data_IF_375965104276
#
_entry.id   IF_375965104276
#
_cell.length_a   1.000
_cell.length_b   1.000
_cell.length_c   1.000
_cell.angle_alpha   90.00
_cell.angle_beta   90.00
_cell.angle_gamma   90.00
#
_symmetry.space_group_name_H-M   'P 1'
#
loop_
_entity.id
_entity.type
_entity.pdbx_description
1 polymer ?
#
# COMPACT_ATOMS: atom_id res chain seq x y z
N UNK A 1 5.40 1.39 30.34
CA UNK A 1 5.43 0.56 29.59
C UNK A 1 4.54 -0.42 29.42
N UNK A 2 3.59 -0.93 30.55
CA UNK A 2 1.78 -1.04 30.54
C UNK A 2 0.81 -0.27 29.79
N UNK A 3 1.28 0.80 29.96
CA UNK A 3 0.57 2.17 29.40
C UNK A 3 0.85 2.34 28.13
N UNK A 4 1.50 2.40 28.22
CA UNK A 4 2.14 2.50 26.43
C UNK A 4 1.97 1.13 25.47
N UNK A 5 1.36 -0.05 26.05
CA UNK A 5 1.04 -1.20 25.39
C UNK A 5 -0.42 -1.11 24.91
N UNK A 6 -1.02 -0.57 25.90
CA UNK A 6 -2.24 -0.30 26.15
C UNK A 6 -2.93 1.28 25.25
N UNK A 7 -2.28 2.01 25.27
CA UNK A 7 -2.48 3.29 24.18
C UNK A 7 -1.75 2.73 23.15
N UNK A 8 -0.87 2.04 22.70
CA UNK A 8 -0.83 1.53 21.54
C UNK A 8 -1.91 0.79 20.55
N UNK A 9 -1.96 -0.36 21.41
CA UNK A 9 -3.20 -1.42 21.21
C UNK A 9 -4.66 -0.22 20.62
N UNK A 10 -5.02 0.70 21.35
CA UNK A 10 -6.13 1.67 21.05
C UNK A 10 -6.14 2.32 20.27
N UNK A 11 -4.51 2.95 19.89
CA UNK A 11 -4.30 3.72 18.45
C UNK A 11 -4.31 2.55 17.48
N UNK A 12 -4.10 1.56 17.10
CA UNK A 12 -5.02 0.74 16.17
C UNK A 12 -6.36 0.15 15.75
N UNK A 13 -6.93 -0.18 17.37
CA UNK A 13 -8.02 0.00 17.06
C UNK A 13 -9.11 1.22 16.10
N UNK A 14 -8.18 2.45 16.82
CA UNK A 14 -8.90 3.51 16.26
C UNK A 14 -8.56 4.05 15.11
N UNK A 15 -7.73 3.62 14.59
CA UNK A 15 -6.78 3.29 12.47
C UNK A 15 -7.80 2.45 12.33
N UNK A 16 -8.23 1.11 12.36
CA UNK A 16 -9.19 0.25 11.78
C UNK A 16 -10.87 0.70 11.61
N UNK A 17 -10.87 1.27 12.87
CA UNK A 17 -12.19 2.17 12.69
C UNK A 17 -12.65 3.32 11.97
N UNK A 18 -11.38 4.24 12.41
CA UNK A 18 -11.86 5.71 11.75
C UNK A 18 -11.23 5.49 10.08
N UNK A 19 -9.87 5.09 9.73
CA UNK A 19 -9.18 5.59 9.01
C UNK A 19 -9.41 4.50 8.13
N UNK A 20 -9.55 3.37 8.19
CA UNK A 20 -10.07 2.16 7.74
C UNK A 20 -11.29 1.79 7.06
N UNK A 21 -12.39 2.07 8.50
CA UNK A 21 -13.60 1.45 8.21
C UNK A 21 -14.23 -0.21 8.84
N UNK A 22 -13.11 -0.23 9.47
CA UNK A 22 -12.75 -1.70 9.69
C UNK A 22 -12.32 -2.14 11.04
N UNK A 23 -12.87 -3.27 11.78
CA UNK A 23 -12.56 -4.16 12.94
C UNK A 23 -11.30 -4.86 13.06
N UNK A 24 -10.52 -4.39 13.86
CA UNK A 24 -9.33 -4.80 14.43
C UNK A 24 -9.68 -6.50 15.44
N UNK A 25 -9.16 -7.11 14.82
CA UNK A 25 -9.28 -8.60 15.41
C UNK A 25 -8.18 -9.16 16.34
N UNK A 26 -6.86 -8.91 15.88
CA UNK A 26 -5.53 -9.18 16.45
C UNK A 26 -4.35 -7.93 16.06
N UNK A 27 -3.45 -7.89 16.75
CA UNK A 27 -2.17 -7.67 16.79
C UNK A 27 -1.09 -8.38 17.29
N UNK A 28 -0.12 -9.18 15.93
CA UNK A 28 1.46 -9.60 16.13
C UNK A 28 2.38 -8.52 15.98
N UNK A 29 3.25 -9.22 16.92
CA UNK A 29 4.63 -8.22 16.29
C UNK A 29 5.57 -8.94 16.88
N UNK A 30 6.66 -9.23 15.99
CA UNK A 30 7.90 -9.77 16.00
C UNK A 30 8.80 -8.37 15.94
N UNK A 31 10.10 -8.59 17.22
CA UNK A 31 11.39 -7.58 16.99
C UNK A 31 12.54 -8.44 16.19
N UNK A 32 12.79 -7.99 15.56
CA UNK A 32 14.12 -8.16 15.05
C UNK A 32 15.15 -7.32 15.25
N UNK A 33 16.61 -7.86 16.14
CA UNK A 33 17.45 -7.52 16.31
C UNK A 33 18.72 -8.02 16.15
N UNK A 34 19.49 -6.19 15.67
CA UNK A 34 20.81 -6.21 14.90
C UNK A 34 21.97 -6.37 16.17
N UNK A 35 22.29 -7.02 16.50
CA UNK A 35 23.21 -6.61 17.50
C UNK A 35 24.52 -6.10 17.23
N UNK A 36 24.84 -5.85 15.37
CA UNK A 36 25.81 -4.77 15.10
C UNK A 36 25.78 -3.24 15.33
N UNK A 37 24.36 -3.04 15.76
CA UNK A 37 23.64 -1.81 16.20
C UNK A 37 23.62 -1.17 17.45
N UNK A 38 24.39 -1.77 18.45
CA UNK A 38 24.59 -1.50 19.56
C UNK A 38 25.81 -0.94 19.85
N UNK A 39 25.42 0.56 20.37
CA UNK A 39 26.40 1.42 21.23
C UNK A 39 26.31 1.29 23.01
N UNK A 40 27.74 1.96 23.64
CA UNK A 40 27.70 1.98 25.03
C UNK A 40 27.76 3.96 24.66
N UNK A 41 27.01 4.22 25.96
CA UNK A 41 26.53 5.34 25.94
C UNK A 41 27.67 6.24 26.92
N UNK A 42 28.00 7.23 27.31
CA UNK A 42 29.05 8.06 28.32
C UNK A 42 28.62 7.58 29.45
N UNK A 43 27.53 7.24 30.02
CA UNK A 43 27.00 7.11 31.33
C UNK A 43 26.71 5.31 32.13
N UNK A 44 27.28 4.52 30.99
CA UNK A 44 27.28 3.07 30.99
C UNK A 44 25.66 2.53 30.50
N UNK A 45 25.04 3.11 29.64
CA UNK A 45 23.97 2.69 29.38
C UNK A 45 24.26 2.19 27.79
N UNK A 46 23.57 1.47 27.11
CA UNK A 46 23.28 0.63 26.04
C UNK A 46 22.34 1.25 25.14
N UNK A 47 22.84 2.08 23.85
CA UNK A 47 21.39 2.34 22.88
C UNK A 47 21.59 1.48 21.74
N UNK A 48 20.26 0.83 21.61
CA UNK A 48 19.93 -0.12 20.75
C UNK A 48 19.42 0.39 19.82
N UNK A 49 19.60 -0.15 18.14
CA UNK A 49 18.26 0.25 17.11
C UNK A 49 17.71 -1.61 17.09
N UNK A 50 16.12 -1.49 16.98
CA UNK A 50 15.28 -2.61 16.91
C UNK A 50 14.28 -2.53 15.84
N UNK A 51 14.40 -3.88 14.67
CA UNK A 51 12.92 -3.31 13.99
C UNK A 51 12.05 -4.74 14.37
N UNK A 52 10.59 -3.90 14.60
CA UNK A 52 9.50 -4.66 14.55
C UNK A 52 8.92 -4.50 13.39
N UNK A 53 8.47 -5.81 13.70
CA UNK A 53 7.11 -5.99 12.20
C UNK A 53 6.12 -6.75 12.89
N UNK A 54 4.73 -5.54 12.66
CA UNK A 54 3.95 -5.55 13.32
C UNK A 54 2.69 -5.63 12.63
N UNK A 55 1.99 -6.76 12.47
CA UNK A 55 0.79 -7.80 11.73
C UNK A 55 -0.06 -7.24 12.19
N UNK A 56 -0.76 -6.30 11.25
CA UNK A 56 -2.37 -6.10 12.32
C UNK A 56 -3.08 -6.67 11.38
N UNK A 57 -4.54 -7.84 11.86
CA UNK A 57 -5.34 -7.92 10.97
C UNK A 57 -6.46 -8.09 11.41
N UNK A 58 -8.00 -7.87 10.85
CA UNK A 58 -8.74 -7.25 10.69
C UNK A 58 -9.83 -6.94 9.91
N UNK A 59 -11.08 -7.21 9.69
CA UNK A 59 -12.09 -7.22 9.07
C UNK A 59 -13.00 -6.09 8.48
N UNK A 60 -13.22 -5.77 7.32
CA UNK A 60 -14.19 -4.42 6.79
C UNK A 60 -15.71 -4.65 7.12
N UNK A 61 -16.07 -3.28 7.59
CA UNK A 61 -17.15 -3.29 8.42
C UNK A 61 -18.35 -3.30 7.70
N UNK A 62 -18.58 -3.38 6.27
CA UNK A 62 -19.52 -3.33 5.27
C UNK A 62 -19.89 -4.72 4.09
N UNK A 63 -21.29 -4.70 3.68
CA UNK A 63 -21.48 -5.91 3.25
C UNK A 63 -20.82 -5.20 1.76
N UNK A 64 -21.08 -5.98 0.70
CA UNK A 64 -20.59 -5.74 -0.58
C UNK A 64 -21.13 -5.13 -1.65
N UNK A 65 -22.53 -4.53 -1.09
CA UNK A 65 -23.54 -3.88 -1.52
C UNK A 65 -23.70 -2.31 -1.15
N UNK A 66 -23.26 -1.86 -0.35
CA UNK A 66 -23.08 -0.76 0.57
C UNK A 66 -21.96 0.37 -0.04
N UNK A 67 -21.00 -0.04 0.25
CA UNK A 67 -19.98 1.29 -0.46
C UNK A 67 -20.52 2.16 -1.26
N UNK A 68 -19.93 3.26 -0.68
CA UNK A 68 -20.38 4.59 -1.68
C UNK A 68 -19.82 4.27 -2.83
N UNK A 69 -18.59 3.99 -3.07
CA UNK A 69 -18.23 3.80 -4.36
C UNK A 69 -18.77 3.37 -5.60
N UNK A 70 -19.70 2.11 -5.18
CA UNK A 70 -20.21 0.84 -5.54
C UNK A 70 -21.93 1.77 -5.75
N UNK A 71 -22.15 2.34 -4.80
CA UNK A 71 -23.66 3.12 -5.10
C UNK A 71 -23.21 3.98 -6.65
N UNK A 72 -21.88 4.77 -6.04
CA UNK A 72 -21.82 5.90 -7.23
C UNK A 72 -21.37 5.05 -8.40
N UNK A 73 -20.84 4.24 -9.04
CA UNK A 73 -20.97 3.33 -9.69
C UNK A 73 -22.61 3.21 -10.60
N UNK A 74 -23.08 2.41 -9.67
CA UNK A 74 -24.85 2.12 -10.36
C UNK A 74 -25.60 3.80 -10.34
N UNK A 75 -25.05 4.90 -9.38
CA UNK A 75 -25.66 5.91 -10.49
C UNK A 75 -25.11 6.34 -11.91
N UNK A 76 -23.57 6.14 -11.85
CA UNK A 76 -23.13 6.59 -13.46
C UNK A 76 -23.85 5.85 -14.28
N UNK A 77 -23.92 4.15 -13.85
CA UNK A 77 -24.64 3.55 -15.10
C UNK A 77 -25.89 4.21 -15.27
N UNK A 78 -26.54 3.95 -14.38
CA UNK A 78 -27.98 4.81 -14.70
C UNK A 78 -27.94 6.08 -15.38
N UNK A 79 -26.86 6.52 -15.57
CA UNK A 79 -26.92 7.90 -16.32
C UNK A 79 -25.90 7.70 -18.27
N UNK A 80 -25.60 6.78 -18.29
CA UNK A 80 -24.87 6.40 -19.27
C UNK A 80 -25.76 5.75 -20.75
N UNK A 81 -25.38 6.05 -21.70
CA UNK A 81 -26.16 5.64 -22.30
C UNK A 81 -25.03 4.58 -23.47
N UNK A 82 -23.78 5.09 -23.64
CA UNK A 82 -22.71 4.03 -23.82
C UNK A 82 -22.68 2.93 -23.31
N UNK A 83 -22.75 1.63 -24.80
CA UNK A 83 -22.80 0.47 -24.23
C UNK A 83 -21.11 0.01 -23.37
N UNK A 84 -20.18 0.63 -24.03
CA UNK A 84 -18.90 0.20 -23.43
C UNK A 84 -18.48 0.98 -22.06
N UNK A 85 -19.03 2.10 -21.97
CA UNK A 85 -19.22 2.62 -20.48
C UNK A 85 -19.78 1.87 -19.35
N UNK A 86 -21.14 1.61 -19.47
CA UNK A 86 -21.51 0.21 -19.31
C UNK A 86 -21.21 -0.74 -18.21
N UNK A 87 -20.38 -1.75 -19.91
CA UNK A 87 -20.04 -2.91 -19.25
C UNK A 87 -19.11 -2.55 -17.82
N UNK A 88 -17.89 -1.39 -18.67
CA UNK A 88 -16.32 -1.11 -17.61
C UNK A 88 -17.24 -0.86 -15.88
N UNK A 89 -18.54 -0.13 -15.94
CA UNK A 89 -18.93 0.47 -14.64
C UNK A 89 -19.54 -0.94 -13.91
N UNK A 90 -20.10 -2.05 -14.48
CA UNK A 90 -20.67 -3.40 -14.38
C UNK A 90 -19.36 -4.30 -13.39
N UNK A 91 -18.67 -4.28 -14.47
CA UNK A 91 -17.25 -4.92 -13.98
C UNK A 91 -16.27 -4.44 -12.65
N UNK A 92 -16.31 -2.83 -13.13
CA UNK A 92 -15.92 -2.64 -11.55
C UNK A 92 -16.89 -2.87 -10.43
N UNK A 93 -18.08 -2.72 -10.39
CA UNK A 93 -19.09 -3.27 -9.27
C UNK A 93 -18.72 -4.44 -9.02
N UNK A 94 -18.77 -5.06 -9.76
CA UNK A 94 -18.30 -6.73 -9.48
C UNK A 94 -17.03 -7.02 -8.49
N UNK A 95 -15.54 -6.16 -9.48
CA UNK A 95 -14.68 -6.40 -8.81
C UNK A 95 -14.39 -5.53 -7.09
N UNK A 96 -14.84 -4.69 -7.42
CA UNK A 96 -15.24 -3.86 -5.81
C UNK A 96 -16.27 -4.60 -4.59
N UNK A 97 -17.24 -5.68 -4.99
CA UNK A 97 -17.81 -5.87 -4.13
C UNK A 97 -17.11 -7.91 -3.91
N UNK A 98 -15.89 -7.38 -5.08
CA UNK A 98 -15.54 -9.31 -4.55
C UNK A 98 -14.22 -9.02 -3.69
N UNK A 99 -13.67 -7.71 -3.82
CA UNK A 99 -12.93 -7.36 -3.39
C UNK A 99 -13.57 -6.90 -1.36
N UNK A 100 -14.03 -6.44 -1.32
CA UNK A 100 -14.91 -6.03 0.10
C UNK A 100 -15.44 -7.64 0.40
N UNK A 101 -15.61 -8.75 -0.43
CA UNK A 101 -16.20 -9.63 0.64
C UNK A 101 -15.18 -10.77 0.88
N UNK A 102 -13.93 -10.53 0.21
CA UNK A 102 -12.86 -10.87 0.67
C UNK A 102 -12.20 -10.41 1.86
N UNK A 103 -12.27 -9.02 2.16
CA UNK A 103 -11.59 -8.22 3.06
C UNK A 103 -12.86 -8.30 4.49
N UNK A 104 -14.15 -9.09 4.06
CA UNK A 104 -14.98 -9.36 5.22
C UNK A 104 -15.01 -9.87 6.02
N UNK A 105 -15.32 -11.48 4.45
CA UNK A 105 -15.45 -12.57 5.62
C UNK A 105 -14.58 -13.44 5.59
N UNK A 106 -13.06 -13.15 4.47
CA UNK A 106 -12.10 -13.52 5.16
C UNK A 106 -10.97 -12.79 5.90
N UNK A 107 -11.41 -11.36 5.85
CA UNK A 107 -10.38 -10.58 6.89
C UNK A 107 -9.01 -10.36 5.86
N UNK A 108 -8.22 -9.18 6.31
CA UNK A 108 -7.49 -8.71 5.81
C UNK A 108 -6.04 -8.62 6.76
N UNK A 109 -4.76 -8.39 6.39
CA UNK A 109 -3.62 -7.61 7.07
C UNK A 109 -2.97 -6.67 6.53
N UNK A 110 -2.52 -6.20 7.71
CA UNK A 110 -1.85 -5.02 7.24
C UNK A 110 -0.63 -5.09 7.77
N UNK A 111 0.91 -4.21 7.35
CA UNK A 111 2.09 -5.08 7.88
C UNK A 111 2.40 -3.08 8.17
N UNK A 112 2.85 -2.98 9.47
CA UNK A 112 3.91 -1.33 9.63
C UNK A 112 5.43 -2.51 9.67
N UNK A 113 6.02 -1.79 9.73
CA UNK A 113 8.10 -1.74 10.32
C UNK A 113 8.30 -0.89 10.99
N UNK A 114 8.04 -0.29 12.29
CA UNK A 114 8.40 0.56 13.31
C UNK A 114 9.87 -0.05 13.64
N UNK A 115 10.46 1.13 13.38
CA UNK A 115 12.42 1.13 13.61
C UNK A 115 12.38 2.09 15.07
N UNK A 116 12.38 1.02 16.13
CA UNK A 116 12.76 1.63 17.32
C UNK A 116 14.67 1.84 17.93
N UNK A 117 14.34 2.88 18.17
CA UNK A 117 16.09 3.26 19.40
C UNK A 117 15.52 3.60 21.13
N UNK A 118 16.05 2.45 21.20
CA UNK A 118 16.01 1.87 22.80
C UNK A 118 17.04 2.51 23.38
N UNK A 119 17.25 3.24 24.49
CA UNK A 119 18.11 3.14 25.34
C UNK A 119 18.05 2.16 26.54
N UNK A 120 18.75 1.19 27.39
CA UNK A 120 18.43 0.56 28.21
C UNK A 120 19.83 0.52 29.30
N UNK A 121 19.28 0.32 30.54
CA UNK A 121 20.21 0.42 31.91
C UNK A 121 19.88 -0.84 32.45
N UNK A 122 21.28 -0.70 33.28
CA UNK A 122 21.10 -1.98 34.30
C UNK A 122 20.86 -1.82 35.62
N UNK A 123 19.63 -2.43 35.85
CA UNK A 123 18.97 -2.17 37.27
C UNK A 123 19.07 -3.06 38.29
N UNK A 124 18.68 -3.18 39.43
CA UNK A 124 19.14 -4.42 40.36
C UNK A 124 17.93 -5.37 40.19
N UNK A 125 16.98 -5.42 38.99
CA UNK A 125 15.99 -6.15 38.49
C UNK A 125 16.73 -7.24 37.00
N UNK A 126 17.69 -6.76 36.50
CA UNK A 126 18.26 -6.80 35.04
C UNK A 126 18.68 -5.59 34.74
N UNK A 127 18.45 -5.92 33.15
CA UNK A 127 18.29 -4.81 31.93
C UNK A 127 17.22 -4.17 31.84
N UNK A 128 17.13 -2.94 32.01
CA UNK A 128 15.51 -2.42 31.61
C UNK A 128 15.28 -1.16 31.00
N UNK A 129 14.69 -0.80 30.01
CA UNK A 129 14.44 0.40 29.13
C UNK A 129 14.14 1.31 29.69
N UNK A 130 14.76 2.19 29.08
CA UNK A 130 14.54 4.03 30.04
C UNK A 130 13.91 4.86 28.98
N UNK A 131 14.28 4.40 27.47
CA UNK A 131 13.77 4.98 26.52
C UNK A 131 13.42 4.62 25.25
N UNK A 132 12.33 4.72 24.45
CA UNK A 132 12.00 4.47 23.47
C UNK A 132 11.85 4.70 22.56
N UNK A 133 12.16 5.18 21.29
CA UNK A 133 11.41 5.90 20.27
C UNK A 133 10.98 5.39 19.15
N UNK A 134 10.00 4.93 18.41
CA UNK A 134 9.78 4.56 17.59
C UNK A 134 8.77 4.90 16.40
N UNK A 135 9.10 4.31 14.95
CA UNK A 135 8.55 5.23 13.96
C UNK A 135 8.81 4.21 12.73
N UNK A 136 7.28 4.00 11.77
CA UNK A 136 7.67 3.51 10.68
C UNK A 136 7.40 4.37 9.53
N UNK A 137 8.05 5.81 9.86
CA UNK A 137 8.58 6.99 8.93
C UNK A 137 9.36 6.48 8.17
N UNK A 138 9.57 6.64 6.72
CA UNK A 138 10.76 6.46 5.90
C UNK A 138 10.40 7.77 4.81
N UNK A 139 11.22 7.57 3.68
CA UNK A 139 11.73 8.50 2.82
C UNK A 139 10.42 9.20 1.79
N UNK A 140 9.52 7.93 1.63
CA UNK A 140 8.53 8.17 1.13
C UNK A 140 6.61 8.19 1.74
N UNK A 141 6.75 7.76 2.87
CA UNK A 141 5.75 7.32 3.92
C UNK A 141 5.68 8.41 4.88
N UNK A 142 4.61 8.86 5.45
CA UNK A 142 5.12 10.15 6.69
C UNK A 142 4.65 9.01 7.94
N UNK A 143 4.69 7.56 7.82
CA UNK A 143 4.22 7.03 8.83
C UNK A 143 3.18 7.44 9.65
N UNK A 144 2.45 6.01 10.02
CA UNK A 144 1.53 5.81 10.74
C UNK A 144 2.17 5.87 12.48
N UNK A 145 2.75 5.30 12.73
CA UNK A 145 2.79 4.80 14.12
C UNK A 145 4.41 5.15 14.23
N UNK A 146 3.76 6.42 15.22
CA UNK A 146 5.01 7.34 15.59
C UNK A 146 4.92 7.91 16.89
N UNK A 147 6.19 6.76 17.98
CA UNK A 147 5.93 7.50 19.64
C UNK A 147 7.74 7.65 19.65
N UNK A 148 7.48 8.53 21.02
CA UNK A 148 8.77 8.82 22.23
C UNK A 148 7.80 8.63 23.33
N UNK A 149 8.73 7.66 23.99
CA UNK A 149 8.46 7.05 25.57
C UNK A 149 9.67 7.05 26.01
N UNK A 150 9.86 7.87 27.37
CA UNK A 150 11.01 8.87 28.46
C UNK A 150 10.47 8.41 29.44
N UNK A 151 11.10 8.00 30.50
CA UNK A 151 10.52 7.98 31.86
C UNK A 151 9.62 7.61 32.14
N UNK A 152 8.89 7.00 31.41
CA UNK A 152 7.03 6.69 32.08
C UNK A 152 6.17 7.44 31.06
N UNK A 153 6.77 8.49 30.53
CA UNK A 153 6.02 9.20 29.76
C UNK A 153 5.64 8.80 28.79
N UNK A 154 4.88 8.93 27.61
CA UNK A 154 4.75 8.95 26.26
C UNK A 154 4.44 10.00 25.14
N UNK A 155 4.74 10.32 24.09
CA UNK A 155 4.07 11.64 23.04
C UNK A 155 3.56 10.83 21.44
N UNK A 156 2.38 10.59 21.25
CA UNK A 156 2.77 10.07 19.97
C UNK A 156 1.97 11.31 19.13
N UNK A 157 2.80 11.06 17.72
CA UNK A 157 2.49 11.80 16.64
C UNK A 157 2.00 10.76 15.96
N UNK A 158 0.57 11.45 15.93
CA UNK A 158 -0.78 10.78 15.37
C UNK A 158 -1.09 11.19 14.30
N UNK A 159 -1.08 10.70 13.10
CA UNK A 159 -1.44 11.02 11.80
C UNK A 159 -3.05 11.48 11.93
N UNK A 160 -3.56 12.60 10.72
CA UNK A 160 -4.73 12.46 10.08
C UNK A 160 -5.71 11.51 9.78
N UNK A 161 -6.59 10.66 10.49
CA UNK A 161 -7.06 9.50 10.25
C UNK A 161 -8.53 10.10 9.44
N UNK A 162 -8.73 11.41 9.20
CA UNK A 162 -9.70 12.44 8.26
C UNK A 162 -8.86 11.94 6.96
N UNK A 163 -7.64 12.13 6.48
CA UNK A 163 -7.48 11.93 5.12
C UNK A 163 -6.90 10.55 4.41
N UNK A 164 -7.52 9.78 5.59
CA UNK A 164 -7.16 8.21 4.58
C UNK A 164 -8.15 8.01 3.88
N UNK A 165 -7.93 7.39 2.63
CA UNK A 165 -8.69 7.25 1.15
C UNK A 165 -10.42 6.27 1.77
N UNK A 166 -10.21 5.58 3.19
CA UNK A 166 -11.62 5.21 2.88
C UNK A 166 -12.33 6.28 3.64
N UNK A 167 -11.75 6.54 4.91
CA UNK A 167 -12.91 7.48 5.62
C UNK A 167 -13.00 8.88 4.43
N UNK A 168 -12.65 8.95 3.73
CA UNK A 168 -13.13 10.20 2.90
C UNK A 168 -14.17 9.81 2.12
N UNK A 169 -13.74 8.66 1.40
CA UNK A 169 -14.67 7.58 0.75
C UNK A 169 -15.88 7.46 1.24
N UNK A 170 -16.27 7.59 2.33
CA UNK A 170 -17.55 7.53 3.22
C UNK A 170 -18.00 8.72 3.41
N UNK A 171 -17.23 9.98 3.74
CA UNK A 171 -17.72 11.07 3.75
C UNK A 171 -18.41 11.99 2.36
N UNK A 172 -18.20 11.40 1.48
CA UNK A 172 -18.31 12.32 0.09
C UNK A 172 -19.73 11.57 -0.33
N UNK A 173 -20.61 12.91 -0.71
CA UNK A 173 -21.55 12.31 -1.81
C UNK A 173 -21.79 11.61 -2.70
N UNK A 174 -22.45 10.61 -2.83
CA UNK A 174 -22.58 9.25 -3.72
C UNK A 174 -22.63 9.88 -5.01
N UNK A 175 -23.62 11.00 -5.14
CA UNK A 175 -23.72 11.94 -6.45
C UNK A 175 -22.62 12.33 -7.06
N UNK A 176 -21.81 12.77 -6.03
CA UNK A 176 -20.93 13.70 -6.84
C UNK A 176 -19.61 12.65 -7.39
N UNK A 177 -19.53 12.11 -6.65
CA UNK A 177 -18.28 10.45 -6.78
C UNK A 177 -18.83 10.08 -8.49
N UNK A 178 -20.21 9.45 -8.66
CA UNK A 178 -21.08 9.50 -9.51
C UNK A 178 -20.89 10.43 -10.71
N UNK A 179 -20.65 11.47 -10.64
CA UNK A 179 -20.70 12.26 -11.58
C UNK A 179 -19.07 12.01 -12.20
N UNK A 180 -18.34 12.13 -11.05
CA UNK A 180 -16.71 11.61 -11.48
C UNK A 180 -16.11 10.72 -12.13
N UNK A 181 -16.45 9.79 -11.63
CA UNK A 181 -16.78 7.95 -12.39
C UNK A 181 -17.49 8.44 -13.54
N UNK A 182 -19.08 8.56 -13.85
CA UNK A 182 -19.32 9.01 -15.10
C UNK A 182 -18.09 9.57 -16.15
N UNK A 183 -17.74 10.86 -15.92
CA UNK A 183 -16.81 12.07 -16.60
C UNK A 183 -15.83 10.76 -16.64
N UNK A 184 -15.08 10.23 -16.27
CA UNK A 184 -13.83 9.18 -15.98
C UNK A 184 -13.50 7.64 -16.87
N UNK A 185 -14.49 7.39 -17.08
CA UNK A 185 -15.31 6.10 -17.65
C UNK A 185 -15.83 6.54 -18.95
N UNK A 186 -15.89 7.95 -19.21
CA UNK A 186 -16.95 8.19 -20.68
C UNK A 186 -15.40 8.29 -21.20
N UNK A 187 -14.45 9.72 -20.59
CA UNK A 187 -13.53 10.20 -21.31
C UNK A 187 -12.44 8.45 -21.94
N UNK A 188 -12.41 7.91 -20.64
CA UNK A 188 -11.29 6.14 -20.82
C UNK A 188 -11.95 5.72 -21.92
N UNK A 189 -13.58 4.96 -22.30
CA UNK A 189 -14.38 3.98 -22.80
C UNK A 189 -15.25 4.61 -23.87
N UNK A 190 -15.53 6.03 -23.83
CA UNK A 190 -16.25 6.53 -24.25
C UNK A 190 -16.07 6.67 -26.32
N UNK A 191 -14.83 7.05 -26.13
CA UNK A 191 -14.00 7.26 -27.97
C UNK A 191 -13.38 6.23 -27.92
N UNK A 192 -13.04 5.09 -27.26
CA UNK A 192 -11.68 4.76 -27.32
C UNK A 192 -11.57 3.23 -28.10
N UNK A 193 -13.03 2.51 -27.52
CA UNK A 193 -13.17 1.50 -28.63
C UNK A 193 -12.67 0.06 -27.67
N UNK A 194 -12.21 0.22 -26.82
CA UNK A 194 -11.71 -1.12 -26.05
C UNK A 194 -12.22 -2.24 -26.19
N UNK A 195 -11.48 -3.20 -26.21
CA UNK A 195 -11.88 -4.45 -26.63
C UNK A 195 -12.21 -5.69 -24.97
N UNK A 196 -12.57 -6.63 -24.15
CA UNK A 196 -12.78 -7.03 -22.85
C UNK A 196 -10.86 -6.95 -22.79
N UNK A 197 -11.04 -6.81 -21.67
CA UNK A 197 -9.53 -6.68 -20.93
C UNK A 197 -8.95 -7.99 -20.51
N UNK A 198 -8.03 -7.93 -21.30
CA UNK A 198 -7.03 -9.69 -20.99
C UNK A 198 -5.99 -9.89 -19.42
N UNK A 199 -5.73 -8.12 -18.65
CA UNK A 199 -5.38 -7.68 -17.78
C UNK A 199 -5.93 -8.77 -16.57
N UNK A 200 -5.13 -9.92 -16.08
CA UNK A 200 -5.34 -10.60 -14.73
C UNK A 200 -4.99 -9.66 -13.62
N UNK A 201 -5.67 -8.69 -13.08
CA UNK A 201 -5.81 -7.92 -12.15
C UNK A 201 -5.55 -9.18 -10.72
N UNK A 202 -6.33 -9.98 -10.40
CA UNK A 202 -5.67 -11.18 -9.23
C UNK A 202 -4.59 -11.60 -9.66
N UNK A 203 -4.41 -12.02 -10.46
CA UNK A 203 -3.04 -12.74 -10.42
C UNK A 203 -1.92 -11.94 -10.64
N UNK A 204 -1.71 -10.81 -10.93
CA UNK A 204 -0.80 -9.30 -10.65
C UNK A 204 -0.58 -9.20 -9.18
N UNK A 205 -1.87 -9.07 -8.55
CA UNK A 205 -2.33 -8.86 -7.05
C UNK A 205 -1.15 -10.17 -6.10
N UNK A 206 -1.81 -11.26 -6.89
CA UNK A 206 -0.83 -12.43 -6.12
C UNK A 206 0.34 -12.76 -6.40
N UNK A 207 0.72 -12.22 -7.46
CA UNK A 207 2.12 -12.48 -7.64
C UNK A 207 2.82 -11.43 -7.01
N UNK A 208 3.30 -9.91 -6.55
CA UNK A 208 3.69 -8.98 -6.06
C UNK A 208 3.48 -9.84 -4.60
N UNK A 209 2.20 -9.92 -3.94
CA UNK A 209 2.36 -10.77 -2.98
C UNK A 209 2.84 -11.93 -2.30
N UNK A 210 3.46 -12.67 -3.59
CA UNK A 210 4.45 -13.55 -3.11
C UNK A 210 6.00 -13.09 -3.35
N UNK A 211 6.16 -12.28 -4.08
CA UNK A 211 7.66 -12.11 -3.65
C UNK A 211 8.14 -10.59 -3.21
N UNK A 212 7.42 -10.03 -2.08
CA UNK A 212 7.88 -9.16 -0.88
C UNK A 212 7.66 -9.91 0.35
N UNK A 213 8.59 -9.54 1.74
CA UNK A 213 8.05 -9.81 2.77
C UNK A 213 8.43 -8.16 3.47
N UNK A 214 8.33 -8.21 4.91
CA UNK A 214 8.35 -6.71 5.15
C UNK A 214 9.56 -6.47 5.38
N UNK A 215 10.42 -5.46 4.66
CA UNK A 215 11.59 -5.15 5.26
C UNK A 215 12.47 -5.01 6.34
N UNK A 216 13.76 -6.07 6.29
CA UNK A 216 14.09 -6.15 7.65
C UNK A 216 15.32 -5.19 8.38
N UNK A 217 16.19 -5.08 6.99
CA UNK A 217 17.78 -4.81 6.96
C UNK A 217 17.47 -3.31 5.90
N UNK A 218 18.59 -2.62 6.21
CA UNK A 218 18.76 -1.30 5.12
C UNK A 218 19.67 -2.26 3.54
N UNK A 219 19.04 -1.58 2.83
CA UNK A 219 19.17 -2.00 1.43
C UNK A 219 20.56 -1.90 0.78
N UNK A 220 21.65 -1.00 1.80
CA UNK A 220 23.08 -0.82 1.86
C UNK A 220 23.72 0.25 3.28
N UNK A 221 24.75 -0.30 3.48
CA UNK A 221 25.18 0.46 4.64
C UNK A 221 25.14 1.77 5.23
N UNK A 222 24.19 2.54 5.95
CA UNK A 222 23.58 3.67 5.98
C UNK A 222 22.47 3.94 5.27
N UNK A 223 21.97 3.11 4.56
CA UNK A 223 20.52 3.80 4.14
C UNK A 223 19.42 3.60 4.85
N UNK A 224 18.15 4.36 4.90
CA UNK A 224 17.08 4.14 5.47
C UNK A 224 15.75 3.65 4.70
N UNK A 225 16.21 2.74 3.68
CA UNK A 225 15.60 1.72 2.88
C UNK A 225 15.66 0.64 3.22
N UNK A 226 15.12 0.07 3.48
CA UNK A 226 15.01 -1.24 4.57
C UNK A 226 14.27 -2.71 3.12
N UNK A 227 15.07 -3.44 3.28
CA UNK A 227 14.57 -4.89 2.39
C UNK A 227 15.04 -6.08 2.61
N UNK A 228 14.40 -7.14 2.54
CA UNK A 228 14.04 -8.34 2.29
C UNK A 228 14.31 -8.91 0.85
N UNK A 229 15.56 -8.53 0.65
CA UNK A 229 15.57 -9.10 -1.03
C UNK A 229 15.92 -10.65 -1.03
N UNK A 230 15.74 -11.73 -0.40
CA UNK A 230 16.13 -13.14 -0.47
C UNK A 230 14.60 -13.49 -0.64
N UNK A 231 13.20 -12.78 -0.32
CA UNK A 231 11.93 -13.09 -0.61
C UNK A 231 11.56 -12.27 -1.89
N UNK A 232 12.64 -11.79 -2.97
CA UNK A 232 11.97 -11.65 -4.83
C UNK A 232 12.28 -12.21 -5.48
N UNK A 233 11.60 -12.00 -6.24
CA UNK A 233 11.83 -13.35 -7.27
C UNK A 233 13.33 -13.33 -8.00
N UNK A 234 14.09 -14.60 -8.10
CA UNK A 234 15.39 -14.62 -8.10
C UNK A 234 15.73 -14.77 -9.57
N UNK A 235 14.75 -15.28 -10.35
CA UNK A 235 14.56 -14.80 -12.14
C UNK A 235 15.04 -13.55 -12.38
N UNK A 236 14.62 -12.46 -11.80
CA UNK A 236 15.03 -11.07 -11.77
C UNK A 236 16.25 -10.32 -11.38
N UNK A 237 16.79 -9.72 -12.36
CA UNK A 237 17.57 -8.72 -11.77
C UNK A 237 17.12 -8.01 -10.78
N UNK A 238 17.80 -7.99 -9.90
CA UNK A 238 17.37 -7.63 -8.29
C UNK A 238 18.33 -6.26 -7.98
N UNK A 239 17.63 -4.90 -8.32
CA UNK A 239 17.89 -3.82 -8.55
C UNK A 239 18.02 -3.01 -6.74
N UNK A 240 19.11 -3.00 -5.95
CA UNK A 240 18.66 -2.94 -4.02
C UNK A 240 18.52 -1.22 -4.39
N UNK A 241 17.89 -0.89 -2.93
CA UNK A 241 17.47 0.43 -3.11
C UNK A 241 16.20 0.75 -4.52
N UNK A 242 16.07 0.27 -4.73
CA UNK A 242 15.48 0.77 -6.44
C UNK A 242 14.54 -0.01 -7.49
N UNK A 243 14.39 -1.22 -6.54
CA UNK A 243 13.62 -1.81 -7.34
C UNK A 243 11.96 -1.58 -8.02
N UNK A 244 11.34 -0.97 -7.25
CA UNK A 244 9.83 -0.49 -7.46
C UNK A 244 9.76 -0.87 -8.84
N UNK A 245 10.11 -0.02 -9.76
CA UNK A 245 9.40 -0.08 -11.15
C UNK A 245 9.84 -1.74 -11.98
N UNK A 246 10.46 -2.75 -11.60
CA UNK A 246 11.22 -3.86 -11.59
C UNK A 246 10.05 -4.75 -11.03
N UNK A 247 10.23 -4.45 -10.08
CA UNK A 247 9.17 -5.37 -9.43
C UNK A 247 7.01 -5.44 -9.61
N UNK A 248 6.95 -4.21 -10.07
CA UNK A 248 5.62 -4.03 -10.19
C UNK A 248 5.43 -4.23 -11.77
N UNK A 249 6.80 -4.36 -12.64
CA UNK A 249 6.54 -4.45 -14.26
C UNK A 249 6.84 -6.75 -14.62
N UNK A 250 6.88 -6.98 -13.07
CA UNK A 250 7.28 -8.06 -13.02
C UNK A 250 6.12 -9.14 -13.47
N UNK A 251 5.02 -8.26 -12.17
CA UNK A 251 3.48 -8.42 -12.01
C UNK A 251 3.05 -8.42 -13.04
N UNK A 252 2.67 -7.58 -13.74
CA UNK A 252 2.41 -6.80 -15.08
C UNK A 252 2.37 -7.54 -16.11
N UNK A 253 3.63 -8.14 -16.38
CA UNK A 253 3.84 -8.93 -17.23
C UNK A 253 3.27 -10.16 -17.85
N UNK A 254 3.11 -11.33 -18.90
CA UNK A 254 2.76 -11.98 -19.49
C UNK A 254 3.38 -13.32 -18.39
N UNK A 255 4.61 -13.33 -17.83
CA UNK A 255 5.58 -13.73 -17.45
C UNK A 255 5.49 -13.59 -15.92
N UNK A 256 4.78 -12.90 -15.61
CA UNK A 256 4.75 -12.64 -13.83
C UNK A 256 2.82 -12.42 -13.84
N UNK A 257 2.53 -12.92 -14.50
CA UNK A 257 0.84 -13.25 -14.19
C UNK A 257 -0.28 -12.19 -14.80
N UNK A 258 0.60 -10.88 -14.73
CA UNK A 258 -0.71 -10.15 -15.27
C UNK A 258 -1.14 -10.34 -16.80
N UNK A 259 -0.05 -10.49 -17.71
CA UNK A 259 -0.69 -10.88 -19.02
C UNK A 259 -0.67 -9.83 -20.00
N UNK A 260 0.10 -8.53 -19.94
CA UNK A 260 0.70 -7.65 -20.60
C UNK A 260 1.79 -8.03 -21.35
N UNK A 261 1.32 -8.50 -22.92
CA UNK A 261 2.83 -8.36 -24.14
C UNK A 261 3.60 -8.14 -23.54
N UNK A 262 5.02 -8.56 -23.44
CA UNK A 262 6.34 -8.00 -23.63
C UNK A 262 6.86 -7.38 -25.48
N UNK A 263 7.89 -6.31 -25.51
CA UNK A 263 7.68 -5.94 -26.67
C UNK A 263 9.11 -5.22 -26.96
N UNK A 264 9.68 -4.44 -27.94
CA UNK A 264 10.79 -4.10 -28.40
C UNK A 264 10.95 -2.78 -27.04
N UNK A 265 9.84 -2.48 -26.54
CA UNK A 265 10.13 -1.44 -25.73
C UNK A 265 9.91 -1.93 -24.31
N UNK A 266 9.64 -2.36 -23.71
CA UNK A 266 9.41 -3.08 -22.55
C UNK A 266 9.58 -4.63 -22.78
N UNK A 267 10.63 -4.97 -21.98
CA UNK A 267 10.97 -6.37 -21.59
C UNK A 267 12.13 -6.19 -20.50
N UNK A 268 12.34 -7.18 -20.17
CA UNK A 268 13.09 -7.58 -18.49
C UNK A 268 14.50 -6.83 -18.95
N UNK A 269 14.50 -6.09 -18.02
CA UNK A 269 15.44 -5.19 -18.03
C UNK A 269 15.71 -4.24 -18.88
N UNK A 270 15.12 -3.58 -19.74
CA UNK A 270 14.78 -2.34 -20.63
C UNK A 270 14.38 -1.43 -19.95
N UNK A 271 14.64 -0.17 -20.41
CA UNK A 271 14.50 1.43 -19.60
C UNK A 271 13.20 1.51 -18.42
N UNK A 272 12.07 1.00 -19.74
CA UNK A 272 10.43 1.03 -19.67
C UNK A 272 10.24 0.05 -18.78
N UNK A 273 11.30 -1.04 -18.27
CA UNK A 273 10.23 -1.78 -17.73
C UNK A 273 11.48 -1.44 -15.89
N UNK A 274 12.88 -1.29 -15.87
CA UNK A 274 12.99 -0.75 -14.72
C UNK A 274 12.93 0.87 -14.15
N UNK A 275 11.74 1.32 -15.08
CA UNK A 275 12.35 3.20 -14.47
C UNK A 275 10.89 3.50 -14.73
N UNK A 276 10.18 4.32 -13.67
CA UNK A 276 9.04 4.39 -13.68
C UNK A 276 8.22 5.33 -14.33
N UNK A 277 9.16 6.60 -14.90
CA UNK A 277 8.46 7.28 -16.42
C UNK A 277 8.52 6.37 -17.10
N UNK A 278 9.63 5.45 -17.35
CA UNK A 278 9.30 4.71 -18.40
C UNK A 278 8.10 3.63 -18.51
N UNK A 279 7.77 3.22 -17.24
CA UNK A 279 6.83 2.47 -17.32
C UNK A 279 5.26 2.82 -17.57
N UNK A 280 5.44 4.42 -17.15
CA UNK A 280 4.52 5.10 -17.65
C UNK A 280 4.32 5.80 -19.01
N UNK A 281 4.89 6.50 -19.55
CA UNK A 281 4.66 6.84 -20.89
C UNK A 281 4.89 4.87 -21.56
N UNK A 282 5.34 4.03 -21.66
CA UNK A 282 4.94 2.76 -22.34
C UNK A 282 3.74 2.53 -21.85
N UNK A 283 2.97 2.49 -20.76
CA UNK A 283 1.67 2.48 -20.30
C UNK A 283 0.56 2.67 -21.10
N UNK A 284 0.94 4.81 -20.92
CA UNK A 284 -0.07 5.85 -22.08
C UNK A 284 0.06 5.52 -23.24
N UNK A 285 1.36 5.22 -24.39
CA UNK A 285 1.80 5.13 -25.65
C UNK A 285 0.98 3.82 -26.36
N UNK A 286 0.93 2.79 -25.23
CA UNK A 286 0.36 1.76 -25.96
C UNK A 286 -1.06 1.66 -25.46
N UNK A 287 -1.69 2.85 -25.24
CA UNK A 287 -3.12 2.46 -24.50
C UNK A 287 -3.43 1.49 -23.99
N UNK A 288 -2.56 0.94 -22.76
CA UNK A 288 -3.11 -0.12 -21.86
C UNK A 288 -3.77 0.55 -20.80
N UNK A 289 -3.99 1.32 -20.60
CA UNK A 289 -5.27 2.31 -19.58
C UNK A 289 -4.67 3.38 -19.22
N UNK A 290 -5.27 3.90 -18.21
CA UNK A 290 -5.99 5.41 -18.20
C UNK A 290 -4.68 6.18 -16.78
N UNK A 291 -3.52 7.13 -17.31
CA UNK A 291 -3.16 7.63 -15.82
C UNK A 291 -3.87 9.06 -15.14
N UNK A 292 -4.08 9.06 -14.49
CA UNK A 292 -4.68 10.30 -13.86
C UNK A 292 -3.56 11.04 -12.02
N UNK A 293 -4.15 12.14 -11.62
CA UNK A 293 -3.72 12.46 -10.60
C UNK A 293 -4.92 13.02 -9.86
N UNK A 294 -6.00 12.22 -8.50
CA UNK A 294 -6.84 12.38 -8.06
C UNK A 294 -6.34 12.74 -6.48
N UNK A 295 -7.22 13.43 -5.73
CA UNK A 295 -7.11 13.36 -4.39
C UNK A 295 -7.88 11.97 -3.71
N UNK A 296 -8.59 11.14 -4.62
CA UNK A 296 -9.66 10.01 -4.39
C UNK A 296 -9.37 8.78 -5.42
N UNK A 297 -8.18 7.91 -5.33
CA UNK A 297 -7.86 7.04 -6.04
C UNK A 297 -8.44 5.74 -6.04
N UNK A 298 -9.03 5.65 -4.45
CA UNK A 298 -10.06 4.67 -4.23
C UNK A 298 -11.68 4.52 -5.17
N UNK A 299 -11.85 5.91 -5.47
CA UNK A 299 -12.93 5.76 -6.71
C UNK A 299 -12.46 4.84 -7.81
N UNK A 300 -11.80 4.81 -8.37
CA UNK A 300 -10.99 4.34 -9.95
C UNK A 300 -10.55 2.74 -9.85
N UNK A 301 -9.36 3.06 -8.95
CA UNK A 301 -8.46 1.85 -8.66
C UNK A 301 -9.29 0.32 -8.67
N UNK A 302 -8.70 -0.58 -8.74
CA UNK A 302 -8.69 -1.85 -8.34
C UNK A 302 -7.41 -2.52 -7.97
N UNK A 303 -7.61 -3.81 -7.43
CA UNK A 303 -6.17 -4.79 -7.30
C UNK A 303 -5.77 -4.65 -8.60
N UNK A 304 -4.38 -4.82 -8.80
CA UNK A 304 -3.43 -5.10 -9.51
C UNK A 304 -3.31 -3.47 -10.57
N UNK A 305 -3.81 -2.39 -10.35
CA UNK A 305 -3.39 -0.77 -10.70
C UNK A 305 -2.45 -0.23 -10.26
N UNK A 306 -1.67 0.66 -10.61
CA UNK A 306 -0.51 0.80 -10.27
C UNK A 306 -0.49 2.23 -9.62
N UNK A 307 -0.11 2.26 -8.73
CA UNK A 307 -0.09 3.76 -7.66
C UNK A 307 1.75 4.33 -8.19
N UNK A 308 1.76 5.88 -8.42
CA UNK A 308 2.79 6.39 -8.18
C UNK A 308 3.18 7.95 -7.41
N UNK A 309 4.56 8.22 -7.07
CA UNK A 309 4.39 9.49 -6.77
C UNK A 309 4.53 10.48 -7.71
N UNK A 310 3.82 11.75 -7.06
CA UNK A 310 3.54 12.94 -8.15
C UNK A 310 5.04 13.00 -9.35
N UNK A 311 6.14 12.71 -8.67
CA UNK A 311 6.96 13.72 -9.75
C UNK A 311 7.44 11.91 -9.91
N UNK A 312 6.91 10.45 -10.51
CA UNK A 312 7.11 9.51 -10.90
C UNK A 312 8.31 8.81 -10.50
N UNK A 313 9.11 9.27 -9.04
CA UNK A 313 9.70 8.54 -8.53
C UNK A 313 9.85 6.99 -7.92
N UNK A 314 8.48 7.01 -7.93
CA UNK A 314 8.27 5.45 -7.13
C UNK A 314 6.58 4.92 -8.04
N UNK A 315 7.20 3.61 -7.67
CA UNK A 315 5.73 2.54 -7.94
C UNK A 315 5.47 1.61 -7.15
N UNK A 316 4.61 1.66 -6.62
CA UNK A 316 3.33 0.32 -6.50
C UNK A 316 2.23 -0.39 -6.72
N UNK A 317 2.20 -1.25 -6.58
CA UNK A 317 0.95 -2.08 -7.05
C UNK A 317 -0.35 -2.35 -5.91
N UNK A 318 -1.10 -1.75 -6.07
CA UNK A 318 -2.54 -2.02 -5.61
C UNK A 318 -3.10 -3.35 -5.28
N UNK A 319 -3.05 -3.62 -3.59
CA UNK A 319 -3.57 -5.22 -3.50
C UNK A 319 -5.23 -5.42 -3.40
N UNK A 320 -5.74 -4.25 -2.59
CA UNK A 320 -6.97 -4.20 -2.30
C UNK A 320 -7.48 -2.56 -2.24
N UNK A 321 -8.70 -2.56 -2.25
CA UNK A 321 -9.45 -0.46 -1.85
C UNK A 321 -10.08 -0.85 -0.74
N UNK A 322 -10.64 -1.89 -0.40
CA UNK A 322 -11.26 -2.15 1.13
C UNK A 322 -10.41 -3.05 2.20
N UNK A 323 -9.65 -1.94 3.20
CA UNK A 323 -9.10 -0.44 2.67
C UNK A 323 -8.39 -0.75 1.81
N UNK A 324 -7.95 0.85 1.47
CA UNK A 324 -6.92 0.91 0.58
C UNK A 324 -5.60 0.17 0.69
N UNK A 325 -4.87 -0.62 0.08
CA UNK A 325 -3.44 -1.30 0.51
C UNK A 325 -2.85 -1.69 -0.76
N UNK A 326 -1.26 -1.22 -0.52
CA UNK A 326 -0.39 -1.92 -1.80
C UNK A 326 0.63 -2.44 -1.11
N UNK A 327 1.40 -3.22 -2.69
CA UNK A 327 2.64 -3.85 -1.75
C UNK A 327 4.35 -3.09 -3.24
N UNK A 328 4.82 -2.93 -2.63
CA UNK A 328 6.16 -2.38 -2.84
C UNK A 328 7.54 -3.07 -2.92
N UNK A 329 8.11 -3.17 -3.82
CA UNK A 329 9.94 -2.92 -3.02
C UNK A 329 10.69 -1.61 -2.55
N UNK A 330 9.66 -0.10 -2.11
CA UNK A 330 10.72 0.27 -1.51
C UNK A 330 10.20 -0.11 -0.08
N UNK A 331 11.21 0.29 0.75
CA UNK A 331 10.79 -0.33 2.45
C UNK A 331 9.70 -1.74 2.29
N UNK A 332 10.27 -2.51 1.49
CA UNK A 332 9.85 -3.90 1.06
C UNK A 332 8.20 -4.04 1.61
N UNK A 333 7.21 -3.05 1.11
CA UNK A 333 5.94 -3.27 2.10
C UNK A 333 5.17 -4.22 1.87
N UNK A 334 4.35 -5.25 2.57
CA UNK A 334 3.81 -6.37 1.82
C UNK A 334 2.24 -5.57 2.47
N UNK A 335 0.99 -5.39 1.49
CA UNK A 335 -0.55 -5.28 2.20
C UNK A 335 -0.09 -3.62 2.76
N UNK A 336 0.89 -2.43 2.73
CA UNK A 336 0.63 -1.24 3.85
C UNK A 336 -0.41 -0.67 3.63
N UNK A 337 -0.75 0.41 4.18
CA UNK A 337 -1.78 1.06 4.32
C UNK A 337 -1.07 2.06 3.33
N UNK A 338 -2.57 2.56 2.07
CA UNK A 338 -2.14 3.69 1.29
C UNK A 338 -1.49 4.80 1.92
N UNK A 339 -0.89 5.74 1.52
CA UNK A 339 -0.35 6.76 1.64
C UNK A 339 -0.62 8.09 0.93
N UNK A 340 -0.50 9.14 0.92
CA UNK A 340 -0.49 10.04 0.49
C UNK A 340 0.36 10.87 -0.62
N UNK A 341 1.11 10.43 -0.55
CA UNK A 341 2.70 10.26 -1.83
C UNK A 341 2.03 9.97 -2.62
N UNK A 342 1.18 8.89 -2.71
CA UNK A 342 1.01 8.11 -3.81
C UNK A 342 -0.76 8.73 -4.59
N UNK A 343 -0.05 9.82 -5.18
CA UNK A 343 -1.03 11.10 -5.53
C UNK A 343 -1.42 10.61 -6.75
N UNK A 344 -0.51 9.92 -7.93
CA UNK A 344 -0.66 9.63 -9.26
C UNK A 344 -1.27 8.00 -9.37
N UNK A 345 -1.61 7.32 -10.83
CA UNK A 345 -2.18 6.37 -10.73
C UNK A 345 -2.49 5.94 -11.84
N UNK A 346 -2.36 4.62 -12.04
CA UNK A 346 -2.86 3.75 -13.74
C UNK A 346 -3.38 3.35 -13.69
N UNK A 347 -5.10 3.19 -14.47
CA UNK A 347 -5.96 1.84 -14.25
C UNK A 347 -5.46 1.26 -15.15
N UNK A 348 -5.77 0.21 -15.26
CA UNK A 348 -4.97 -0.70 -16.28
C UNK A 348 -6.09 -1.71 -17.21
N UNK A 349 -5.96 -1.56 -18.39
CA UNK A 349 -7.78 -1.74 -19.31
C UNK A 349 -7.15 -2.83 -20.21
N UNK A 350 -6.27 -3.28 -20.61
CA UNK A 350 -5.48 -4.03 -21.38
C UNK A 350 -6.05 -5.65 -21.31
#
# INVERSE_FOLDING_TARGET
>A
MRDLIQERRAFYEEFFEVALHSTLESITSEFLFDPGKVSVLSDGQLSLQVTEKVTLYGRYNTSPEEPPTIQAARWALARTDNEAVKQELKEYIQRAAEDIAESSEEGFEITLTPRHSLIVAKSRNGIQIVQDSFTNRSNDDPGTDNVIWTDGEYVRNKPDFTEYPNYRMYTRPVNEMGKEMLDFYTKMYGKRGWGPSQYNRAAAKNYINSWVQPGQWPCEAGSEILETSTAWNTSYTQYKCADCTNYVSQALGALGAGGLPPDGTWYKDSFAWINTPGLWNWLWDKHYGWGMSTPHPEEYVSEGDLGFTSSLGHAVMYTSVYPLRYSAHSNDRLNHPWVSTLSTFFVITY
#
